data_IF_832032833440
#
_entry.id   IF_832032833440
#
_cell.length_a   1.000
_cell.length_b   1.000
_cell.length_c   1.000
_cell.angle_alpha   90.00
_cell.angle_beta   90.00
_cell.angle_gamma   90.00
#
_symmetry.space_group_name_H-M   'P 1'
#
loop_
_entity.id
_entity.type
_entity.pdbx_description
1 polymer ?
#
# COMPACT_ATOMS: atom_id res chain seq x y z
N UNK A 1 -28.87 28.98 -27.25
CA UNK A 1 -28.33 28.03 -27.85
C UNK A 1 -27.37 27.17 -27.34
N UNK A 2 -27.09 27.75 -26.14
CA UNK A 2 -25.66 26.99 -25.40
C UNK A 2 -26.39 26.05 -23.86
N UNK A 3 -26.65 25.26 -23.95
CA UNK A 3 -26.89 24.49 -22.87
C UNK A 3 -26.38 22.83 -22.80
N UNK A 4 -25.60 22.19 -22.16
CA UNK A 4 -25.40 20.87 -22.14
C UNK A 4 -23.79 20.45 -22.35
N UNK A 5 -23.02 20.75 -21.36
CA UNK A 5 -21.90 20.13 -20.85
C UNK A 5 -21.63 20.06 -19.50
N UNK A 6 -21.96 20.38 -18.26
CA UNK A 6 -21.77 20.76 -17.31
C UNK A 6 -21.56 19.23 -16.22
N UNK A 7 -22.82 18.79 -16.37
CA UNK A 7 -23.35 17.83 -15.50
C UNK A 7 -22.68 16.52 -15.72
N UNK A 8 -21.71 16.07 -16.98
CA UNK A 8 -21.33 14.55 -17.00
C UNK A 8 -19.93 14.61 -16.52
N UNK A 9 -19.42 16.09 -16.88
CA UNK A 9 -17.77 16.16 -16.37
C UNK A 9 -17.60 16.25 -14.61
N UNK A 10 -18.86 17.34 -14.06
CA UNK A 10 -18.81 17.24 -12.75
C UNK A 10 -19.18 15.73 -11.90
N UNK A 11 -19.69 14.46 -12.49
CA UNK A 11 -20.07 13.05 -12.32
C UNK A 11 -19.14 12.45 -12.39
N UNK A 12 -18.20 12.45 -13.08
CA UNK A 12 -16.73 11.89 -13.85
C UNK A 12 -16.10 11.88 -12.62
N UNK A 13 -15.80 13.30 -12.29
CA UNK A 13 -15.02 14.15 -11.69
C UNK A 13 -15.03 13.13 -9.81
N UNK A 14 -16.56 13.54 -9.59
CA UNK A 14 -16.85 13.16 -8.24
C UNK A 14 -16.60 11.72 -7.87
N UNK A 15 -16.71 10.77 -8.99
CA UNK A 15 -16.51 9.52 -8.80
C UNK A 15 -14.87 9.31 -8.84
N UNK A 16 -14.47 9.68 -9.33
CA UNK A 16 -12.92 9.43 -9.07
C UNK A 16 -12.11 9.94 -7.84
N UNK A 17 -13.16 10.45 -7.24
CA UNK A 17 -12.57 11.39 -5.96
C UNK A 17 -12.91 10.79 -5.02
N UNK A 18 -14.10 10.26 -4.87
CA UNK A 18 -14.53 8.60 -4.61
C UNK A 18 -13.28 7.75 -4.22
N UNK A 19 -12.77 7.39 -5.10
CA UNK A 19 -11.63 6.47 -5.33
C UNK A 19 -10.11 6.85 -4.97
N UNK A 20 -9.72 8.38 -4.84
CA UNK A 20 -8.84 8.67 -4.13
C UNK A 20 -8.74 8.99 -2.71
N UNK A 21 -10.29 9.48 -2.46
CA UNK A 21 -10.56 9.14 -0.91
C UNK A 21 -10.65 7.91 0.24
N UNK A 22 -11.08 7.20 -1.14
CA UNK A 22 -11.02 5.70 -0.47
C UNK A 22 -9.23 5.06 -0.57
N UNK A 23 -8.68 5.60 -1.45
CA UNK A 23 -6.79 5.72 -1.09
C UNK A 23 -6.21 6.31 0.65
N UNK A 24 -7.19 7.22 0.52
CA UNK A 24 -6.72 7.57 1.61
C UNK A 24 -7.36 6.53 3.12
N UNK A 25 -8.29 5.88 2.76
CA UNK A 25 -8.66 4.81 3.75
C UNK A 25 -8.13 3.22 3.89
N UNK A 26 -7.36 2.73 2.64
CA UNK A 26 -6.97 1.89 2.06
C UNK A 26 -5.32 1.57 2.72
N UNK A 27 -5.34 0.85 3.59
CA UNK A 27 -3.56 0.33 3.98
C UNK A 27 -2.80 -0.11 3.01
N UNK A 28 -1.36 0.50 3.42
CA UNK A 28 -0.35 0.30 2.44
C UNK A 28 -0.38 -1.41 2.24
N UNK A 29 -0.22 -1.53 0.78
CA UNK A 29 -0.40 -3.07 0.35
C UNK A 29 0.52 -4.02 0.95
N UNK A 30 0.22 -4.94 1.67
CA UNK A 30 1.42 -6.07 2.39
C UNK A 30 2.25 -6.36 0.70
N UNK A 31 2.94 -6.81 1.07
CA UNK A 31 3.53 -7.66 0.31
C UNK A 31 3.31 -8.95 0.50
N UNK A 32 2.83 -10.05 -0.08
CA UNK A 32 2.37 -11.55 0.38
C UNK A 32 3.54 -12.69 0.98
N UNK A 33 4.01 -13.34 1.40
CA UNK A 33 4.59 -14.51 1.64
C UNK A 33 5.36 -14.81 0.49
N UNK A 34 4.67 -14.72 -0.26
CA UNK A 34 5.90 -14.95 -1.49
C UNK A 34 6.57 -14.01 -2.06
N UNK A 35 5.93 -13.05 -2.20
CA UNK A 35 6.84 -11.53 -2.51
C UNK A 35 7.96 -11.05 -1.60
N UNK A 36 7.43 -11.65 0.13
CA UNK A 36 8.29 -11.38 0.89
C UNK A 36 9.61 -11.73 0.61
N UNK A 37 9.41 -13.57 -0.12
CA UNK A 37 10.61 -14.55 -0.62
C UNK A 37 11.11 -13.68 -1.68
N UNK A 38 11.16 -13.19 -2.07
CA UNK A 38 11.39 -12.40 -3.97
C UNK A 38 12.81 -10.85 -3.02
N UNK A 39 12.06 -10.37 -1.93
CA UNK A 39 12.45 -9.39 -1.75
C UNK A 39 13.62 -9.28 -0.75
N UNK A 40 14.05 -10.45 -0.04
CA UNK A 40 14.62 -11.19 0.96
C UNK A 40 15.48 -11.67 -0.36
N UNK A 41 15.92 -11.53 -1.28
CA UNK A 41 16.87 -12.00 -1.80
C UNK A 41 18.49 -12.02 -0.91
N UNK A 42 18.55 -13.36 -0.89
CA UNK A 42 20.09 -13.96 -0.21
C UNK A 42 20.64 -12.78 0.74
N UNK A 43 19.77 -12.75 1.64
CA UNK A 43 20.78 -12.35 3.17
C UNK A 43 19.97 -13.61 3.61
N UNK A 44 20.88 -14.74 4.39
CA UNK A 44 21.09 -15.48 5.38
C UNK A 44 21.87 -14.91 6.05
N UNK A 45 21.34 -13.68 6.76
CA UNK A 45 22.53 -13.73 8.30
C UNK A 45 22.17 -14.65 8.72
N UNK A 46 23.80 -15.61 8.64
CA UNK A 46 23.43 -16.69 9.94
C UNK A 46 23.59 -16.36 10.95
N UNK A 47 22.83 -16.92 12.05
CA UNK A 47 22.81 -16.81 13.37
C UNK A 47 23.82 -17.07 14.24
N UNK A 48 24.89 -16.16 14.39
CA UNK A 48 26.59 -16.52 14.54
C UNK A 48 25.97 -16.88 15.90
N UNK A 49 26.90 -18.30 16.31
CA UNK A 49 26.76 -18.79 17.44
C UNK A 49 27.37 -18.02 18.71
N UNK A 50 26.77 -17.72 19.79
CA UNK A 50 27.21 -17.68 20.67
C UNK A 50 28.88 -17.81 21.44
N UNK A 51 29.84 -17.22 21.01
CA UNK A 51 30.89 -17.70 21.34
C UNK A 51 32.09 -16.15 21.84
N UNK A 52 31.92 -16.14 23.19
CA UNK A 52 33.37 -15.90 24.09
C UNK A 52 32.94 -14.27 24.32
N UNK A 53 33.37 -14.66 26.24
CA UNK A 53 33.79 -13.88 27.12
C UNK A 53 34.98 -12.79 26.26
N UNK A 54 34.55 -11.68 26.54
CA UNK A 54 36.16 -10.76 26.78
C UNK A 54 36.63 -10.39 25.96
N UNK A 55 36.04 -9.32 25.25
CA UNK A 55 36.41 -7.83 24.51
C UNK A 55 35.41 -6.75 25.01
N UNK A 56 35.74 -5.53 25.84
CA UNK A 56 35.57 -4.60 25.83
C UNK A 56 35.35 -3.86 24.75
N UNK A 57 34.48 -3.34 23.58
CA UNK A 57 34.20 -2.71 22.76
C UNK A 57 35.05 -1.05 22.52
N UNK A 58 35.93 -1.35 21.89
CA UNK A 58 37.16 -0.46 21.59
C UNK A 58 36.06 1.41 20.59
N UNK A 59 34.71 0.93 20.70
CA UNK A 59 34.30 2.16 19.89
C UNK A 59 32.80 2.48 20.93
N UNK A 60 32.94 3.54 21.25
CA UNK A 60 31.57 3.75 21.85
C UNK A 60 30.21 3.91 21.03
N UNK A 61 29.21 2.90 21.38
CA UNK A 61 27.94 2.89 21.33
C UNK A 61 27.27 3.51 20.16
N UNK A 62 26.86 3.63 19.54
CA UNK A 62 25.99 4.78 18.53
C UNK A 62 24.88 5.10 18.89
N UNK A 63 24.58 6.22 19.62
CA UNK A 63 22.88 6.57 20.51
C UNK A 63 22.53 7.50 19.79
N UNK A 64 21.20 8.07 19.84
CA UNK A 64 20.34 9.20 19.15
C UNK A 64 20.83 10.45 19.36
N UNK A 65 21.09 10.12 20.92
CA UNK A 65 21.76 11.48 21.36
C UNK A 65 23.30 11.92 21.08
N UNK A 66 23.93 11.00 20.73
CA UNK A 66 25.47 11.37 19.79
C UNK A 66 25.60 11.43 18.90
N UNK A 67 24.33 11.28 17.94
CA UNK A 67 24.05 11.75 16.30
C UNK A 67 23.64 13.06 16.86
N UNK A 68 22.75 13.32 17.04
CA UNK A 68 22.07 14.79 17.23
C UNK A 68 23.58 15.70 17.89
N UNK A 69 23.80 15.49 19.02
CA UNK A 69 25.43 16.27 19.25
C UNK A 69 25.92 16.30 17.73
N UNK A 70 26.54 15.23 16.97
CA UNK A 70 27.13 15.73 15.96
C UNK A 70 26.66 16.33 15.00
N UNK A 71 25.13 16.23 14.92
CA UNK A 71 24.49 17.40 14.08
C UNK A 71 24.54 18.61 14.06
N UNK A 72 24.58 19.01 15.51
CA UNK A 72 24.62 20.63 16.31
C UNK A 72 26.20 20.77 15.97
N UNK A 73 27.23 20.40 16.69
CA UNK A 73 28.61 20.51 16.65
C UNK A 73 28.76 20.88 14.78
N UNK A 74 28.38 20.29 13.76
CA UNK A 74 28.50 20.79 12.60
C UNK A 74 27.78 21.71 12.35
N UNK A 75 26.66 22.25 12.93
CA UNK A 75 25.74 23.18 12.58
C UNK A 75 24.64 23.16 11.41
N UNK A 76 24.68 21.49 11.36
CA UNK A 76 23.44 20.94 10.84
C UNK A 76 21.80 21.20 11.34
N UNK A 77 21.90 21.27 12.71
CA UNK A 77 20.92 21.19 13.39
C UNK A 77 20.88 22.91 14.58
N UNK A 78 20.25 23.54 14.54
CA UNK A 78 19.81 24.35 15.87
C UNK A 78 20.09 23.70 17.25
N UNK A 79 20.40 24.41 18.12
CA UNK A 79 19.91 23.92 19.75
C UNK A 79 18.94 23.87 20.25
N UNK A 80 17.73 24.77 19.65
CA UNK A 80 16.44 23.88 19.52
C UNK A 80 16.18 22.56 19.04
N UNK A 81 16.42 22.39 18.19
CA UNK A 81 16.07 21.63 17.29
C UNK A 81 16.76 20.17 17.72
N UNK A 82 17.65 20.21 18.27
CA UNK A 82 18.76 19.41 19.44
C UNK A 82 18.04 18.63 20.52
N UNK A 83 17.52 20.06 21.28
CA UNK A 83 16.73 19.93 22.26
C UNK A 83 15.23 19.36 22.34
N UNK A 84 14.47 19.83 21.35
CA UNK A 84 12.75 19.21 21.37
C UNK A 84 13.07 17.43 20.99
N UNK A 85 14.70 17.19 19.53
CA UNK A 85 14.31 16.18 19.22
C UNK A 85 14.82 14.74 20.25
N UNK A 86 15.59 15.44 21.07
CA UNK A 86 16.47 14.93 22.58
C UNK A 86 15.38 14.79 23.62
N UNK A 87 14.65 15.62 23.62
CA UNK A 87 13.49 15.31 24.88
C UNK A 87 12.29 14.75 24.45
N UNK A 88 11.81 14.53 23.06
CA UNK A 88 10.99 13.45 22.22
C UNK A 88 11.08 12.06 22.55
N UNK A 89 12.57 12.14 21.81
CA UNK A 89 12.92 10.77 22.39
C UNK A 89 12.91 10.18 23.83
N UNK A 90 13.41 10.51 25.16
CA UNK A 90 13.66 10.29 25.87
C UNK A 90 12.45 10.28 26.45
N UNK A 91 11.46 11.00 26.46
CA UNK A 91 9.93 11.09 26.65
C UNK A 91 9.41 9.82 26.41
N UNK A 92 9.46 9.03 25.08
CA UNK A 92 9.04 8.02 24.45
C UNK A 92 9.37 6.74 24.91
N UNK A 93 11.08 6.69 25.47
CA UNK A 93 11.63 5.59 26.30
C UNK A 93 11.26 5.39 27.65
N UNK A 94 10.97 6.79 28.50
CA UNK A 94 10.54 6.89 29.81
C UNK A 94 9.21 6.48 29.90
N UNK A 95 8.22 6.89 28.73
CA UNK A 95 6.91 6.28 28.70
C UNK A 95 6.65 4.81 28.44
N UNK A 96 7.42 4.25 28.40
CA UNK A 96 7.83 2.83 28.06
C UNK A 96 8.48 1.93 29.12
N UNK A 97 8.43 2.70 30.25
CA UNK A 97 8.44 1.99 32.06
C UNK A 97 7.35 1.58 32.33
N UNK A 98 6.09 2.25 32.81
CA UNK A 98 5.12 1.96 33.05
C UNK A 98 4.19 1.22 32.43
N UNK A 99 4.00 0.56 30.71
CA UNK A 99 3.37 0.06 29.74
C UNK A 99 3.97 -1.37 29.61
N UNK A 100 3.06 -2.47 29.43
CA UNK A 100 3.28 -3.57 29.31
C UNK A 100 2.54 -4.20 27.94
N UNK A 101 2.96 -5.53 27.77
CA UNK A 101 1.76 -6.09 26.94
C UNK A 101 2.20 -5.19 25.04
N UNK A 102 0.73 -5.31 24.66
CA UNK A 102 1.03 -4.76 23.12
C UNK A 102 1.46 -3.11 23.18
N UNK A 103 1.07 -2.88 23.91
CA UNK A 103 1.46 -1.00 24.24
C UNK A 103 2.61 -1.01 24.28
N UNK A 104 3.93 -1.43 25.36
CA UNK A 104 5.08 -1.80 25.48
C UNK A 104 5.53 -2.09 24.34
N UNK A 105 5.69 -3.47 23.48
CA UNK A 105 6.06 -3.36 22.52
C UNK A 105 5.85 -2.43 21.15
N UNK A 106 4.59 -1.96 21.06
CA UNK A 106 4.55 -1.02 20.18
C UNK A 106 5.34 0.37 20.29
N UNK A 107 5.61 0.72 21.21
CA UNK A 107 6.69 2.04 21.98
C UNK A 107 7.60 1.93 21.68
N UNK A 108 8.24 0.64 22.25
CA UNK A 108 9.91 0.27 21.67
C UNK A 108 10.21 0.10 20.58
N UNK A 109 9.19 -0.85 19.51
CA UNK A 109 9.32 -0.70 18.03
C UNK A 109 9.90 0.32 17.25
N UNK A 110 9.16 1.56 17.96
CA UNK A 110 9.16 2.98 17.21
C UNK A 110 10.14 3.71 17.97
N UNK A 111 10.68 3.64 19.17
CA UNK A 111 12.50 3.79 19.63
C UNK A 111 13.43 3.19 18.96
N UNK A 112 13.15 2.00 18.78
CA UNK A 112 14.31 1.39 18.56
C UNK A 112 14.32 1.65 16.88
N UNK A 113 13.01 1.66 16.01
CA UNK A 113 13.19 2.18 14.54
C UNK A 113 14.14 3.90 14.71
N UNK A 114 14.23 4.64 15.44
CA UNK A 114 14.52 6.04 15.57
C UNK A 114 15.84 5.43 15.77
N UNK A 115 16.11 4.61 17.08
CA UNK A 115 17.94 4.15 17.37
C UNK A 115 18.50 3.59 15.81
N UNK A 116 17.83 2.75 15.13
CA UNK A 116 17.95 1.80 13.52
C UNK A 116 18.52 3.40 12.69
N UNK A 117 17.47 3.78 12.41
CA UNK A 117 17.64 5.52 12.02
C UNK A 117 19.40 5.99 12.35
N UNK A 118 19.71 6.12 13.77
CA UNK A 118 20.90 6.72 14.06
C UNK A 118 22.20 6.05 13.83
N UNK A 119 21.80 4.61 14.23
CA UNK A 119 23.28 3.65 13.51
C UNK A 119 23.01 3.44 12.29
N UNK A 120 22.52 3.64 11.66
CA UNK A 120 22.50 3.30 9.92
C UNK A 120 23.35 4.89 9.60
N UNK A 121 23.18 5.74 9.99
CA UNK A 121 23.69 7.42 9.85
C UNK A 121 22.27 7.64 8.75
N UNK A 122 21.34 7.52 9.35
CA UNK A 122 20.01 7.92 8.59
C UNK A 122 18.94 8.98 9.22
N UNK A 123 19.70 9.23 10.51
CA UNK A 123 19.36 9.99 11.29
C UNK A 123 19.73 11.61 11.07
N UNK A 124 19.22 12.28 10.08
CA UNK A 124 19.75 13.86 9.50
C UNK A 124 18.81 13.75 9.87
N UNK A 125 19.11 15.62 9.81
CA UNK A 125 18.56 17.06 9.95
C UNK A 125 17.26 17.04 9.65
N UNK A 126 16.92 16.63 8.07
CA UNK A 126 15.42 16.60 6.99
C UNK A 126 14.91 16.14 8.09
N UNK A 127 15.14 14.88 8.65
CA UNK A 127 13.89 13.93 9.42
C UNK A 127 13.74 13.93 10.25
N UNK A 128 14.79 15.25 11.37
CA UNK A 128 14.09 14.89 12.33
C UNK A 128 12.36 15.36 12.64
N UNK A 129 11.87 16.58 11.99
CA UNK A 129 10.33 16.61 11.88
C UNK A 129 9.27 15.87 12.18
N UNK A 130 9.51 14.34 11.01
CA UNK A 130 8.61 13.34 10.86
C UNK A 130 9.57 12.90 11.91
N UNK A 131 10.26 12.45 12.40
CA UNK A 131 10.56 11.67 13.45
C UNK A 131 9.91 11.80 14.80
N UNK A 132 10.33 13.06 15.58
CA UNK A 132 9.60 13.91 16.34
C UNK A 132 8.31 13.57 16.19
N UNK A 133 7.34 13.96 15.07
CA UNK A 133 6.17 13.70 14.83
C UNK A 133 5.46 12.45 15.32
N UNK A 134 6.28 11.37 14.47
CA UNK A 134 6.07 10.01 14.68
C UNK A 134 6.35 9.47 16.31
N UNK A 135 7.78 9.80 17.30
CA UNK A 135 7.71 9.61 18.46
C UNK A 135 6.56 10.19 19.40
N UNK A 136 5.90 11.67 18.87
CA UNK A 136 5.09 11.89 19.85
C UNK A 136 3.69 11.65 20.07
N UNK A 137 3.37 11.43 18.25
CA UNK A 137 1.85 10.68 18.10
C UNK A 137 1.75 9.23 18.88
N UNK A 138 2.87 8.13 18.82
CA UNK A 138 3.26 6.72 19.54
C UNK A 138 2.66 7.14 21.23
N UNK A 139 4.02 8.16 21.87
CA UNK A 139 4.08 7.92 23.04
C UNK A 139 2.46 8.71 23.59
N UNK A 140 1.73 9.49 22.72
CA UNK A 140 0.41 9.89 23.39
C UNK A 140 -0.47 8.78 23.01
N UNK A 141 -0.53 8.08 21.99
CA UNK A 141 -1.84 7.26 21.38
C UNK A 141 -1.14 5.61 22.55
N UNK A 142 -0.19 5.32 22.91
CA UNK A 142 0.29 4.52 23.54
C UNK A 142 0.06 3.91 25.33
N UNK A 143 0.20 5.65 25.56
CA UNK A 143 -0.29 6.00 27.22
C UNK A 143 -1.46 6.06 27.80
N UNK A 144 -2.42 6.80 26.33
CA UNK A 144 -3.72 6.86 26.61
C UNK A 144 -4.70 6.52 25.62
N UNK A 145 -4.45 5.82 24.43
CA UNK A 145 -5.42 5.35 23.65
C UNK A 145 -5.98 4.11 23.61
N UNK A 146 -6.96 3.68 23.18
CA UNK A 146 -7.48 2.15 22.52
C UNK A 146 -6.51 1.05 22.20
N UNK A 147 -6.74 0.24 22.43
CA UNK A 147 -5.80 -0.55 21.09
C UNK A 147 -5.96 -1.17 20.70
N UNK A 148 -5.64 -0.43 18.95
CA UNK A 148 -6.36 -0.50 17.72
C UNK A 148 -5.84 -1.65 16.91
N UNK A 149 -7.19 -1.75 15.88
CA UNK A 149 -6.56 -3.18 15.31
C UNK A 149 -5.50 -3.09 14.40
N UNK A 150 -5.34 -4.17 13.39
CA UNK A 150 -4.03 -3.90 12.50
C UNK A 150 -4.63 -3.13 11.55
N UNK A 151 -4.07 -1.88 10.69
CA UNK A 151 -3.97 -1.57 9.49
C UNK A 151 -5.50 -0.32 10.11
N UNK A 152 -6.08 -0.24 10.87
CA UNK A 152 -6.68 0.84 11.69
C UNK A 152 -6.12 2.36 11.32
N UNK A 153 -6.66 3.26 11.44
CA UNK A 153 -6.20 4.70 10.73
C UNK A 153 -6.65 5.47 12.22
N UNK A 154 -5.60 6.36 12.31
CA UNK A 154 -5.93 7.05 13.63
C UNK A 154 -5.61 8.37 13.58
N UNK A 155 -6.39 9.62 14.23
CA UNK A 155 -6.51 11.05 13.70
C UNK A 155 -6.15 11.04 15.20
N UNK A 156 -5.96 12.47 15.37
CA UNK A 156 -5.43 13.08 16.12
C UNK A 156 -6.24 14.14 16.07
N UNK A 157 -6.74 14.88 17.50
CA UNK A 157 -7.70 16.05 17.51
C UNK A 157 -6.34 17.27 17.48
N UNK A 158 -6.99 18.36 16.22
CA UNK A 158 -6.46 19.50 16.27
C UNK A 158 -5.31 19.08 14.91
N UNK A 159 -5.52 18.08 14.50
CA UNK A 159 -4.36 17.33 13.29
C UNK A 159 -5.15 16.99 12.01
N UNK A 160 -4.82 17.18 10.85
CA UNK A 160 -5.27 16.58 9.99
C UNK A 160 -4.26 15.66 9.14
N UNK A 161 -3.22 15.00 9.65
CA UNK A 161 -2.58 14.10 9.86
C UNK A 161 -3.16 12.79 9.92
N UNK A 162 -2.94 12.04 8.96
CA UNK A 162 -3.35 10.27 9.00
C UNK A 162 -2.30 9.51 9.56
N UNK A 163 -2.80 8.79 10.57
CA UNK A 163 -1.57 7.43 11.08
C UNK A 163 -2.29 6.02 11.01
N UNK A 164 -1.10 5.46 10.89
CA UNK A 164 -2.03 3.60 10.57
C UNK A 164 -1.49 3.36 11.46
N UNK A 165 -2.08 2.05 12.36
CA UNK A 165 -1.12 1.38 13.28
C UNK A 165 -0.79 -0.05 12.29
N UNK A 166 0.81 -0.42 12.58
CA UNK A 166 1.16 -1.20 11.85
C UNK A 166 1.70 -2.01 12.97
N UNK A 167 1.54 -3.58 13.62
CA UNK A 167 1.53 -4.10 13.78
C UNK A 167 3.43 -4.66 13.97
N UNK A 168 4.10 -4.09 15.24
CA UNK A 168 5.16 -4.54 15.77
C UNK A 168 6.25 -3.48 15.05
N UNK A 169 5.47 -2.17 14.52
CA UNK A 169 5.93 -1.05 13.95
C UNK A 169 5.38 0.58 14.71
N UNK A 170 4.13 0.49 15.36
CA UNK A 170 3.65 1.30 16.30
C UNK A 170 2.64 1.99 15.29
N UNK A 171 2.30 3.09 15.39
CA UNK A 171 1.49 4.02 14.58
C UNK A 171 2.64 4.77 13.45
N UNK A 172 2.45 4.79 12.23
CA UNK A 172 3.34 5.28 10.75
C UNK A 172 2.36 6.44 10.30
N UNK A 173 3.39 7.30 10.26
CA UNK A 173 2.70 8.32 9.37
C UNK A 173 2.09 7.85 8.02
N UNK A 174 1.00 8.07 7.37
CA UNK A 174 0.45 7.44 5.97
C UNK A 174 0.51 8.68 5.01
N UNK A 175 1.92 8.51 4.53
CA UNK A 175 1.56 9.92 3.71
C UNK A 175 0.71 9.80 2.50
N UNK A 176 0.38 8.40 1.89
CA UNK A 176 -0.37 8.18 0.78
C UNK A 176 -2.15 8.46 1.54
N UNK A 177 -2.29 8.07 2.67
CA UNK A 177 -3.42 8.30 2.83
C UNK A 177 -4.32 9.85 3.39
N UNK A 178 -2.40 10.61 4.14
CA UNK A 178 -2.43 11.87 4.23
C UNK A 178 -2.76 13.09 3.03
N UNK A 179 -2.06 12.70 1.57
CA UNK A 179 -2.43 13.36 0.35
C UNK A 179 -3.53 12.98 -0.08
N UNK A 180 -3.69 11.55 0.02
CA UNK A 180 -5.58 11.06 -0.71
C UNK A 180 -6.43 12.23 0.35
N UNK A 181 -6.38 12.08 1.66
CA UNK A 181 -7.29 13.00 2.43
C UNK A 181 -7.36 14.30 1.72
N UNK A 182 -5.92 14.99 1.63
CA UNK A 182 -5.81 16.09 1.39
C UNK A 182 -7.13 16.31 -0.37
N UNK A 183 -6.66 15.77 -1.42
CA UNK A 183 -7.32 15.39 -2.48
C UNK A 183 -8.71 15.24 -2.59
N UNK A 184 -9.17 14.89 -1.20
CA UNK A 184 -10.42 14.31 -1.05
C UNK A 184 -11.07 16.10 -0.42
N UNK A 185 -10.44 16.35 0.16
CA UNK A 185 -10.66 17.54 0.91
C UNK A 185 -11.17 18.87 -0.53
N UNK A 186 -10.51 18.90 -1.38
CA UNK A 186 -10.18 19.88 -2.84
C UNK A 186 -11.85 18.86 -3.94
N UNK A 187 -12.05 18.01 -3.77
CA UNK A 187 -13.26 17.35 -4.29
C UNK A 187 -14.43 17.63 -3.59
N UNK A 188 -14.31 17.87 -1.93
CA UNK A 188 -15.50 18.20 -1.68
C UNK A 188 -15.81 19.99 -1.37
N UNK A 189 -14.48 20.66 -2.41
CA UNK A 189 -14.97 21.60 -2.46
C UNK A 189 -15.37 22.68 -0.95
N UNK A 190 -15.48 24.27 -2.09
CA UNK A 190 -14.36 25.33 -1.24
C UNK A 190 -14.53 25.15 0.13
N UNK A 191 -15.84 24.79 0.47
CA UNK A 191 -15.80 24.73 2.15
C UNK A 191 -14.66 24.18 2.80
N UNK A 192 -14.41 23.10 2.18
CA UNK A 192 -13.13 21.76 2.77
C UNK A 192 -11.89 22.83 2.36
N UNK A 193 -11.61 23.72 1.51
CA UNK A 193 -10.11 24.08 1.20
C UNK A 193 -9.90 24.52 2.56
N UNK A 194 -9.65 25.16 3.58
CA UNK A 194 -9.42 25.61 4.93
C UNK A 194 -8.66 24.59 5.79
N UNK A 195 -9.60 23.56 6.07
CA UNK A 195 -9.29 21.90 6.49
C UNK A 195 -8.36 21.38 5.14
N UNK A 196 -7.68 21.73 4.33
CA UNK A 196 -6.96 21.08 3.23
C UNK A 196 -5.74 21.80 3.03
N UNK A 197 -5.81 23.00 3.56
CA UNK A 197 -4.48 24.00 3.89
C UNK A 197 -3.99 24.44 4.87
N UNK A 198 -4.34 23.29 5.69
CA UNK A 198 -4.53 22.77 7.60
C UNK A 198 -3.78 21.55 7.41
N UNK A 199 -4.11 20.75 6.87
CA UNK A 199 -3.17 19.25 6.84
C UNK A 199 -1.98 19.54 6.02
N UNK A 200 -2.12 20.35 4.71
CA UNK A 200 -0.47 20.69 3.80
C UNK A 200 0.28 21.36 4.45
N UNK A 201 -0.32 22.59 5.81
CA UNK A 201 0.56 23.23 6.31
C UNK A 201 1.61 22.07 7.86
N UNK A 202 0.96 21.20 7.84
CA UNK A 202 0.81 20.21 9.01
C UNK A 202 1.76 19.04 7.88
N UNK A 203 1.74 19.00 7.13
CA UNK A 203 2.31 17.77 6.36
C UNK A 203 4.04 18.27 5.51
N UNK A 204 3.69 19.55 4.99
CA UNK A 204 5.01 20.07 4.26
C UNK A 204 6.12 19.90 4.92
N UNK A 205 6.39 20.54 6.40
CA UNK A 205 7.19 19.92 7.19
C UNK A 205 8.05 19.39 7.71
N UNK A 206 7.02 18.03 7.45
CA UNK A 206 7.74 16.55 7.53
C UNK A 206 8.18 16.26 6.46
N UNK A 207 8.44 16.70 5.26
CA UNK A 207 9.39 16.32 4.38
C UNK A 207 10.65 16.25 5.01
N UNK A 208 11.49 15.42 4.18
CA UNK A 208 12.77 15.06 4.36
C UNK A 208 13.54 15.89 3.01
N UNK A 209 14.43 15.34 2.74
CA UNK A 209 15.89 15.79 1.88
C UNK A 209 15.98 14.74 0.78
N UNK A 210 15.35 13.84 -0.30
CA UNK A 210 16.18 12.61 -0.69
C UNK A 210 16.10 13.54 -2.47
N UNK A 211 17.28 12.38 -3.05
CA UNK A 211 17.64 12.52 -4.62
C UNK A 211 17.86 14.36 -4.80
N UNK A 212 17.81 14.98 -4.20
CA UNK A 212 18.42 16.86 -4.29
C UNK A 212 16.99 17.17 -4.25
N UNK A 213 15.92 16.51 -3.66
CA UNK A 213 14.21 17.24 -3.53
C UNK A 213 13.46 16.88 -2.24
N UNK A 214 12.44 17.37 -2.34
CA UNK A 214 11.55 16.87 -1.08
C UNK A 214 10.98 15.87 -1.18
N UNK A 215 10.85 15.06 -0.45
CA UNK A 215 10.39 13.74 -0.21
C UNK A 215 9.68 13.77 1.19
N UNK A 216 8.63 12.87 0.84
CA UNK A 216 7.92 12.48 2.51
C UNK A 216 8.47 11.04 2.37
N UNK A 217 8.88 10.46 3.38
CA UNK A 217 9.53 8.92 3.54
C UNK A 217 8.60 8.25 4.68
N UNK A 218 8.81 7.03 4.57
CA UNK A 218 8.56 6.34 5.49
C UNK A 218 10.03 5.78 6.48
N UNK A 219 9.82 5.68 7.78
CA UNK A 219 10.78 5.63 9.04
C UNK A 219 10.48 4.06 9.63
N UNK A 220 9.81 2.88 9.38
CA UNK A 220 9.61 2.27 9.87
C UNK A 220 9.88 1.03 9.06
N UNK A 221 10.00 -0.46 9.26
CA UNK A 221 10.61 -1.50 8.41
C UNK A 221 9.37 -2.08 8.12
N UNK A 222 9.18 -2.58 6.65
CA UNK A 222 7.83 -3.11 5.69
C UNK A 222 8.10 -4.40 5.12
N UNK A 223 7.73 -5.96 5.26
CA UNK A 223 7.65 -6.65 4.52
C UNK A 223 9.57 -6.64 4.21
N UNK A 224 10.44 -6.80 4.63
CA UNK A 224 11.62 -6.98 5.39
C UNK A 224 12.57 -5.89 4.58
N UNK A 225 11.98 -4.96 4.01
CA UNK A 225 12.23 -3.19 3.61
C UNK A 225 12.60 -2.57 5.19
N UNK A 226 13.86 -2.17 5.42
CA UNK A 226 14.74 -1.12 6.26
C UNK A 226 14.17 0.07 5.55
N UNK A 227 13.95 1.15 6.86
CA UNK A 227 13.79 2.62 6.84
C UNK A 227 14.83 2.91 6.73
N UNK A 228 15.05 4.46 6.24
CA UNK A 228 13.57 4.85 5.21
C UNK A 228 13.73 4.72 3.87
N UNK A 229 12.59 4.34 3.37
CA UNK A 229 11.96 4.57 2.22
C UNK A 229 10.63 5.35 1.61
N UNK A 230 10.17 5.34 0.20
CA UNK A 230 9.56 6.17 -0.25
C UNK A 230 8.48 5.65 -1.56
N UNK A 231 7.80 5.74 -1.81
CA UNK A 231 6.84 5.02 -2.57
C UNK A 231 6.52 5.75 -3.70
N UNK A 232 6.34 5.87 -4.42
CA UNK A 232 6.30 7.13 -6.15
C UNK A 232 4.55 6.91 -6.10
N UNK A 233 3.79 6.34 -5.83
CA UNK A 233 2.21 6.37 -5.24
C UNK A 233 2.31 7.40 -4.60
N UNK A 234 2.54 7.57 -3.49
CA UNK A 234 2.29 8.47 -2.36
C UNK A 234 3.03 10.05 -2.65
N UNK A 235 4.15 10.16 -3.06
CA UNK A 235 4.74 11.55 -4.10
C UNK A 235 4.15 11.66 -4.76
N UNK A 236 3.24 10.87 -6.09
CA UNK A 236 2.46 11.76 -6.84
C UNK A 236 0.98 12.00 -6.46
N UNK A 237 0.99 11.20 -5.69
CA UNK A 237 -0.52 11.80 -4.84
C UNK A 237 -0.58 13.26 -4.39
N UNK A 238 0.75 13.41 -3.45
CA UNK A 238 1.76 14.69 -2.83
C UNK A 238 1.54 15.78 -4.42
N UNK A 239 1.89 15.45 -5.58
CA UNK A 239 2.02 16.35 -6.19
C UNK A 239 0.55 17.22 -6.69
N UNK A 240 -0.48 15.81 -6.43
CA UNK A 240 -1.67 16.08 -7.32
C UNK A 240 -2.31 16.95 -5.97
N UNK A 241 -2.32 16.70 -5.40
CA UNK A 241 -2.75 17.73 -3.91
C UNK A 241 -2.09 19.17 -3.21
N UNK A 242 -0.76 19.33 -4.20
CA UNK A 242 -0.35 20.15 -3.98
C UNK A 242 -0.93 21.03 -5.26
N UNK A 243 -0.75 20.36 -6.61
CA UNK A 243 -1.41 21.63 -7.65
C UNK A 243 -2.80 21.87 -7.35
N UNK A 244 -4.08 20.80 -6.68
CA UNK A 244 -5.31 20.53 -6.43
C UNK A 244 -5.14 21.84 -5.18
N UNK A 245 -4.68 22.03 -4.16
CA UNK A 245 -4.26 23.67 -3.51
C UNK A 245 -3.55 24.74 -4.28
N UNK A 246 -3.19 25.14 -4.87
CA UNK A 246 -2.75 26.21 -5.54
C UNK A 246 -4.05 26.32 -6.53
N UNK A 247 -4.48 25.48 -7.32
CA UNK A 247 -6.13 25.86 -7.61
C UNK A 247 -6.97 26.24 -6.72
N UNK A 248 -7.21 25.90 -5.53
CA UNK A 248 -7.60 26.23 -4.54
C UNK A 248 -7.42 27.84 -4.13
N UNK A 249 -6.02 28.21 -4.17
CA UNK A 249 -6.00 29.01 -2.79
C UNK A 249 -5.38 30.15 -3.54
N UNK A 250 -4.60 29.74 -5.35
CA UNK A 250 -3.91 30.61 -6.12
C UNK A 250 -2.58 30.92 -5.40
N UNK A 251 -2.15 30.48 -4.50
CA UNK A 251 -0.51 30.17 -3.76
C UNK A 251 0.72 29.74 -3.90
N UNK A 252 1.26 29.88 -4.51
CA UNK A 252 2.47 29.83 -5.66
C UNK A 252 3.00 28.87 -4.75
N UNK A 253 3.18 28.66 -3.27
CA UNK A 253 3.68 27.93 -2.49
C UNK A 253 3.82 26.58 -2.54
N UNK A 254 2.71 25.65 -2.86
CA UNK A 254 2.44 24.41 -3.14
C UNK A 254 3.45 23.99 -4.51
N UNK A 255 3.10 24.67 -5.77
CA UNK A 255 4.11 24.43 -7.29
C UNK A 255 5.08 24.62 -6.67
N UNK A 256 5.35 25.52 -6.23
CA UNK A 256 7.42 25.44 -5.48
C UNK A 256 7.88 24.35 -4.73
N UNK A 257 6.72 23.83 -3.75
CA UNK A 257 6.90 22.34 -2.79
C UNK A 257 6.99 21.71 -4.14
N UNK A 258 5.95 21.34 -4.85
CA UNK A 258 5.51 20.59 -5.84
C UNK A 258 6.93 20.02 -6.85
N UNK A 259 7.42 21.26 -7.13
CA UNK A 259 8.37 21.36 -8.61
C UNK A 259 10.02 20.72 -7.43
N UNK A 260 9.96 20.93 -6.48
CA UNK A 260 11.35 20.21 -5.58
C UNK A 260 10.94 18.96 -5.30
N UNK A 261 9.24 18.46 -4.98
CA UNK A 261 9.29 17.23 -4.85
C UNK A 261 9.31 16.17 -6.38
N UNK A 262 9.69 16.85 -7.46
CA UNK A 262 9.89 15.91 -8.74
C UNK A 262 11.26 15.38 -8.54
N UNK A 263 12.14 15.72 -7.59
CA UNK A 263 13.74 15.55 -7.79
C UNK A 263 13.45 13.85 -7.23
N UNK A 264 12.86 13.24 -6.64
CA UNK A 264 12.37 11.36 -6.92
C UNK A 264 12.44 11.26 -7.66
N UNK A 265 11.33 11.56 -8.69
CA UNK A 265 11.15 10.64 -9.94
C UNK A 265 12.12 10.53 -10.93
N UNK A 266 12.94 11.67 -11.05
CA UNK A 266 14.62 11.54 -11.58
C UNK A 266 15.39 10.75 -11.53
N UNK A 267 14.91 10.02 -10.59
CA UNK A 267 16.52 8.83 -9.55
C UNK A 267 16.42 7.29 -9.76
N UNK A 268 16.99 6.72 -9.77
CA UNK A 268 16.99 5.20 -9.69
C UNK A 268 16.73 4.77 -8.55
N UNK A 269 16.07 3.78 -8.09
CA UNK A 269 16.21 2.97 -6.91
C UNK A 269 17.66 2.32 -6.08
N UNK A 270 17.74 2.55 -4.98
CA UNK A 270 16.98 3.11 -3.73
C UNK A 270 16.79 4.63 -3.47
N UNK A 271 17.65 5.78 -3.77
CA UNK A 271 17.22 6.55 -3.72
C UNK A 271 16.05 7.61 -3.99
N UNK A 272 15.49 7.18 -5.44
CA UNK A 272 14.16 7.35 -6.12
C UNK A 272 13.42 6.42 -6.45
N UNK A 273 12.78 6.65 -7.30
CA UNK A 273 10.90 5.90 -7.44
C UNK A 273 11.00 5.39 -8.80
N UNK A 274 11.82 5.30 -9.77
CA UNK A 274 11.40 5.16 -11.29
C UNK A 274 12.97 4.38 -11.49
N UNK A 275 12.31 3.07 -12.42
CA UNK A 275 12.77 2.47 -12.74
C UNK A 275 12.92 2.25 -14.55
N UNK A 276 14.00 2.57 -15.24
CA UNK A 276 13.74 2.12 -16.60
C UNK A 276 13.47 1.28 -17.02
N UNK A 277 12.54 0.78 -18.11
CA UNK A 277 11.94 -0.18 -19.06
C UNK A 277 12.36 0.27 -20.38
N UNK A 278 11.80 -1.00 -21.28
CA UNK A 278 12.13 -1.19 -22.80
C UNK A 278 11.44 -0.16 -23.35
N UNK A 279 9.94 0.36 -22.94
CA UNK A 279 8.82 0.70 -23.44
C UNK A 279 9.17 2.28 -23.08
N UNK A 280 9.33 2.19 -21.38
CA UNK A 280 9.74 3.99 -20.83
C UNK A 280 10.41 3.57 -20.12
N UNK A 281 9.07 3.75 -18.33
CA UNK A 281 9.43 4.09 -17.43
C UNK A 281 8.29 3.10 -16.25
N UNK A 282 8.92 3.05 -15.35
CA UNK A 282 7.66 1.99 -14.26
C UNK A 282 8.18 3.24 -12.76
N UNK A 283 6.86 2.78 -12.02
CA UNK A 283 6.99 3.84 -11.15
C UNK A 283 6.84 2.48 -9.68
N UNK A 284 8.08 2.67 -8.54
CA UNK A 284 8.00 1.79 -7.49
C UNK A 284 6.74 2.46 -6.44
N UNK A 285 5.90 1.11 -6.02
CA UNK A 285 4.86 0.85 -4.98
C UNK A 285 6.25 1.20 -3.52
N UNK A 286 7.78 0.50 -3.78
CA UNK A 286 8.49 0.56 -2.18
C UNK A 286 10.31 0.86 -3.25
N UNK A 287 10.73 1.67 -2.67
CA UNK A 287 12.06 2.01 -2.93
C UNK A 287 13.22 0.58 -2.64
N UNK A 288 12.58 0.23 -1.86
CA UNK A 288 13.37 -1.29 -1.20
C UNK A 288 12.90 -2.31 -2.56
N UNK A 289 12.11 -2.36 -2.90
CA UNK A 289 11.37 -3.92 -3.49
C UNK A 289 11.56 -3.06 -5.47
N UNK A 290 12.45 -3.00 -5.84
CA UNK A 290 12.26 -2.79 -7.28
C UNK A 290 12.22 -3.53 -8.25
N UNK A 291 12.25 -4.67 -7.94
CA UNK A 291 11.56 -5.50 -8.91
C UNK A 291 10.09 -6.33 -8.83
N UNK A 292 9.43 -5.52 -7.69
CA UNK A 292 8.20 -5.88 -7.27
C UNK A 292 7.24 -4.86 -8.44
N UNK A 293 6.32 -5.51 -9.62
CA UNK A 293 5.66 -4.87 -10.20
C UNK A 293 4.09 -4.96 -8.97
N UNK A 294 3.97 -3.59 -9.32
CA UNK A 294 2.28 -2.93 -8.57
C UNK A 294 1.88 -2.49 -9.42
N UNK A 295 0.55 -2.66 -9.77
CA UNK A 295 -0.02 -2.08 -11.24
C UNK A 295 -0.57 -0.59 -10.74
N UNK A 296 -1.18 -0.43 -9.35
CA UNK A 296 -1.81 0.80 -8.51
C UNK A 296 -1.20 2.00 -8.73
N UNK A 297 0.51 1.49 -8.50
CA UNK A 297 1.84 2.52 -7.73
C UNK A 297 2.08 3.03 -9.26
N UNK A 298 2.07 2.47 -10.36
CA UNK A 298 2.26 3.19 -12.17
C UNK A 298 0.86 3.95 -12.49
N UNK A 299 -0.22 3.47 -11.99
CA UNK A 299 -1.59 4.14 -12.37
C UNK A 299 -1.87 5.85 -11.79
N UNK A 300 -1.48 5.40 -10.66
CA UNK A 300 -1.82 6.61 -9.58
C UNK A 300 -0.68 7.66 -9.66
N UNK A 301 0.50 7.02 -10.04
CA UNK A 301 1.67 7.68 -10.40
C UNK A 301 1.48 8.98 -11.47
N UNK A 302 0.68 7.90 -12.86
CA UNK A 302 0.70 8.56 -13.89
C UNK A 302 -0.65 9.93 -13.90
N UNK A 303 -1.49 9.52 -12.91
CA UNK A 303 -2.35 10.75 -12.43
C UNK A 303 -1.55 11.67 -11.64
N UNK A 304 -1.32 11.81 -10.87
CA UNK A 304 -0.56 12.29 -9.94
C UNK A 304 0.54 13.55 -10.54
N UNK A 305 1.41 12.68 -11.95
CA UNK A 305 1.92 13.73 -12.54
C UNK A 305 1.67 14.34 -13.46
N UNK A 306 0.33 13.70 -14.23
CA UNK A 306 -0.22 14.24 -15.47
C UNK A 306 -1.04 15.80 -14.76
N UNK A 307 -1.69 15.58 -13.48
CA UNK A 307 -2.38 16.66 -13.00
C UNK A 307 -1.28 17.86 -12.41
N UNK A 308 -0.14 17.66 -12.26
CA UNK A 308 0.85 18.81 -11.97
C UNK A 308 1.56 19.18 -13.02
N UNK A 309 1.40 17.94 -14.02
CA UNK A 309 2.10 19.03 -15.46
C UNK A 309 1.34 19.86 -15.82
N UNK A 310 0.26 19.65 -15.94
CA UNK A 310 -1.19 20.05 -16.74
C UNK A 310 -1.41 21.67 -15.96
N UNK A 311 -1.17 21.90 -14.25
CA UNK A 311 -1.34 22.81 -13.25
C UNK A 311 0.12 23.95 -13.75
N UNK A 312 0.84 22.92 -13.40
CA UNK A 312 2.26 23.91 -13.54
C UNK A 312 3.00 23.71 -14.93
N UNK A 313 2.86 23.42 -15.76
CA UNK A 313 3.22 23.52 -17.26
C UNK A 313 4.64 23.00 -17.09
N UNK A 314 4.83 21.72 -16.23
CA UNK A 314 6.33 20.85 -15.98
C UNK A 314 6.53 19.99 -17.20
N UNK A 315 7.53 19.96 -17.53
CA UNK A 315 8.19 19.35 -19.20
C UNK A 315 8.26 17.75 -18.45
N UNK A 316 9.32 18.07 -17.35
CA UNK A 316 9.94 16.81 -16.72
C UNK A 316 8.32 15.68 -16.82
N UNK A 317 7.48 16.45 -15.88
CA UNK A 317 6.63 15.22 -15.49
C UNK A 317 6.06 15.16 -16.61
N UNK A 318 5.87 15.76 -17.72
CA UNK A 318 4.93 15.30 -19.06
C UNK A 318 5.32 14.29 -19.76
N UNK A 319 6.95 14.58 -19.53
CA UNK A 319 7.84 13.59 -20.09
C UNK A 319 8.13 12.33 -19.48
N UNK A 320 7.26 11.95 -18.35
CA UNK A 320 7.69 11.10 -17.06
C UNK A 320 6.22 10.20 -17.24
N UNK A 321 4.92 11.41 -17.30
CA UNK A 321 3.92 10.55 -17.82
C UNK A 321 3.62 10.09 -18.81
N UNK A 322 4.34 10.56 -20.18
CA UNK A 322 4.49 9.90 -21.59
C UNK A 322 5.14 8.62 -21.34
N UNK A 323 6.22 8.22 -20.74
CA UNK A 323 7.07 6.94 -20.87
C UNK A 323 6.25 5.91 -19.84
N UNK A 324 6.07 6.11 -18.70
CA UNK A 324 5.13 5.47 -17.97
C UNK A 324 4.13 5.22 -18.14
N UNK A 325 3.17 5.68 -19.06
CA UNK A 325 1.48 5.83 -19.79
C UNK A 325 2.14 4.42 -20.71
N UNK A 326 3.67 4.32 -21.65
CA UNK A 326 3.45 3.08 -22.69
C UNK A 326 3.90 2.40 -21.82
N UNK A 327 4.76 1.78 -20.78
CA UNK A 327 4.89 0.86 -19.85
C UNK A 327 3.78 0.52 -19.58
N UNK A 328 2.41 1.20 -18.85
CA UNK A 328 1.52 0.87 -18.19
C UNK A 328 0.56 0.35 -18.91
N UNK A 329 0.21 0.91 -20.60
CA UNK A 329 -0.54 0.46 -21.08
C UNK A 329 -0.43 -1.42 -21.78
N UNK A 330 0.88 -1.30 -21.79
CA UNK A 330 2.03 -2.20 -22.26
C UNK A 330 1.51 -3.46 -21.41
N UNK A 331 1.86 -3.33 -20.01
CA UNK A 331 1.91 -4.73 -18.85
C UNK A 331 0.40 -4.82 -18.20
N UNK A 332 -0.43 -3.69 -18.32
CA UNK A 332 -1.91 -3.79 -17.80
C UNK A 332 -2.57 -4.90 -18.29
N UNK A 333 -2.68 -5.84 -19.57
CA UNK A 333 -3.39 -6.93 -19.94
C UNK A 333 -2.61 -8.54 -19.14
N UNK A 334 -1.97 -8.23 -18.61
CA UNK A 334 -1.14 -8.81 -17.46
C UNK A 334 -1.61 -9.25 -16.05
N UNK A 335 -2.41 -8.01 -16.02
CA UNK A 335 -2.93 -7.51 -14.32
C UNK A 335 -4.09 -8.06 -14.63
N UNK A 336 -4.88 -8.15 -15.86
CA UNK A 336 -6.22 -8.91 -15.81
C UNK A 336 -6.56 -10.45 -16.00
N UNK A 337 -6.93 -11.45 -14.90
CA UNK A 337 -7.21 -12.78 -15.18
C UNK A 337 -8.68 -13.23 -15.95
N UNK A 338 -9.14 -11.98 -16.61
CA UNK A 338 -10.43 -12.22 -17.03
C UNK A 338 -11.89 -12.16 -16.40
N UNK A 339 -11.50 -12.31 -15.31
CA UNK A 339 -12.62 -12.25 -14.26
C UNK A 339 -12.30 -11.47 -12.81
N UNK A 340 -11.12 -10.98 -12.97
CA UNK A 340 -10.58 -9.85 -11.56
C UNK A 340 -9.49 -9.55 -11.79
N UNK A 341 -8.96 -8.23 -11.43
CA UNK A 341 -7.59 -7.53 -11.34
C UNK A 341 -6.40 -7.95 -10.26
N UNK A 342 -5.28 -8.05 -10.73
CA UNK A 342 -4.24 -8.47 -9.67
C UNK A 342 -3.41 -7.62 -9.40
N UNK A 343 -3.21 -7.30 -8.09
CA UNK A 343 -2.24 -6.51 -7.60
C UNK A 343 -0.87 -6.79 -7.73
N UNK A 344 -0.17 -7.69 -7.87
CA UNK A 344 1.15 -8.51 -8.37
C UNK A 344 1.06 -9.70 -9.43
N UNK A 345 2.07 -9.43 -10.41
CA UNK A 345 2.00 -10.86 -11.02
C UNK A 345 1.57 -12.07 -10.12
N UNK A 346 0.38 -13.02 -10.57
CA UNK A 346 0.04 -13.37 -9.97
C UNK A 346 -1.18 -14.03 -8.56
N UNK A 347 -1.18 -12.41 -7.93
CA UNK A 347 -1.77 -11.96 -6.77
C UNK A 347 -3.33 -11.40 -7.04
N UNK A 348 -3.98 -11.81 -6.59
CA UNK A 348 -5.54 -10.70 -7.00
C UNK A 348 -5.56 -10.12 -6.02
N UNK A 349 -6.13 -8.90 -6.84
CA UNK A 349 -6.53 -7.85 -5.85
C UNK A 349 -7.65 -8.21 -4.66
N UNK A 350 -7.64 -7.74 -3.23
CA UNK A 350 -9.27 -7.36 -2.32
C UNK A 350 -10.00 -7.04 -3.28
N UNK A 351 -11.07 -6.98 -2.35
CA UNK A 351 -12.11 -6.19 -3.25
C UNK A 351 -11.91 -4.83 -3.35
N UNK A 352 -11.25 -4.15 -2.36
CA UNK A 352 -11.14 -2.73 -2.07
C UNK A 352 -9.83 -2.21 -2.86
N UNK A 353 -8.91 -3.03 -3.16
CA UNK A 353 -7.70 -2.66 -4.63
C UNK A 353 -8.48 -2.95 -6.24
N UNK A 354 -9.51 -3.90 -6.07
CA UNK A 354 -9.74 -4.02 -7.78
C UNK A 354 -11.22 -2.94 -7.78
N UNK A 355 -11.70 -2.47 -6.99
CA UNK A 355 -12.35 -0.97 -6.93
C UNK A 355 -11.35 0.38 -7.00
N UNK A 356 -10.90 0.27 -6.42
CA UNK A 356 -9.28 1.36 -6.33
C UNK A 356 -8.45 1.25 -7.76
N UNK A 357 -8.18 0.42 -8.54
CA UNK A 357 -7.69 -0.06 -9.95
C UNK A 357 -8.56 0.59 -11.08
N UNK A 358 -9.85 0.00 -10.86
CA UNK A 358 -11.20 0.37 -11.72
C UNK A 358 -10.74 1.45 -11.60
N UNK A 359 -11.27 2.67 -10.66
CA UNK A 359 -11.18 3.72 -10.69
C UNK A 359 -10.25 4.71 -11.25
N UNK A 360 -8.74 4.27 -11.20
CA UNK A 360 -7.45 4.84 -11.31
C UNK A 360 -7.90 4.22 -13.31
N UNK A 361 -8.41 3.42 -14.00
CA UNK A 361 -8.45 3.17 -15.17
C UNK A 361 -9.30 4.15 -15.72
N UNK A 362 -10.32 4.35 -15.10
CA UNK A 362 -11.94 5.20 -15.50
C UNK A 362 -11.02 6.70 -15.93
N UNK A 363 -10.53 7.07 -14.81
CA UNK A 363 -9.40 8.76 -14.58
C UNK A 363 -8.48 8.29 -15.87
N UNK A 364 -7.29 7.71 -16.52
CA UNK A 364 -6.63 7.49 -17.43
C UNK A 364 -7.21 6.93 -18.61
N UNK A 365 -8.07 6.32 -18.94
CA UNK A 365 -9.59 6.14 -19.99
C UNK A 365 -9.43 7.77 -20.41
N UNK A 366 -10.51 8.22 -19.02
CA UNK A 366 -10.39 9.65 -19.41
C UNK A 366 -9.62 10.67 -19.52
N UNK A 367 -8.47 10.73 -19.44
CA UNK A 367 -7.36 11.54 -19.35
C UNK A 367 -6.90 11.63 -20.95
N UNK A 368 -6.68 10.13 -21.26
CA UNK A 368 -5.56 9.49 -22.87
C UNK A 368 -6.42 9.16 -23.62
N UNK A 369 -7.64 8.63 -23.48
CA UNK A 369 -8.11 8.15 -24.71
C UNK A 369 -8.51 6.81 -24.97
N UNK A 370 -7.13 5.66 -24.58
CA UNK A 370 -6.46 5.16 -24.61
C UNK A 370 -7.02 3.79 -24.63
N UNK A 371 -7.76 3.03 -25.68
CA UNK A 371 -8.72 1.65 -25.08
C UNK A 371 -8.30 0.89 -24.34
N UNK A 372 -6.83 0.15 -24.00
CA UNK A 372 -6.88 -0.50 -23.18
C UNK A 372 -7.24 -0.44 -21.57
N UNK A 373 -6.98 1.46 -21.49
CA UNK A 373 -7.80 1.80 -20.14
C UNK A 373 -8.66 1.39 -20.12
N UNK A 374 -9.97 2.12 -21.52
CA UNK A 374 -11.20 2.17 -20.93
C UNK A 374 -11.71 0.51 -21.07
N UNK A 375 -11.49 -0.05 -21.91
CA UNK A 375 -11.64 -1.64 -21.96
C UNK A 375 -11.76 -2.24 -20.65
N UNK A 376 -10.60 -2.11 -19.79
CA UNK A 376 -10.13 -2.83 -18.42
C UNK A 376 -11.09 -2.69 -17.42
N UNK A 377 -11.06 -0.86 -17.93
CA UNK A 377 -12.04 -0.08 -16.83
C UNK A 377 -13.46 -1.14 -16.36
N UNK A 378 -14.35 -1.03 -18.01
CA UNK A 378 -15.22 -1.20 -18.42
C UNK A 378 -15.45 -3.21 -17.51
N UNK A 379 -14.76 -4.11 -18.04
CA UNK A 379 -14.26 -5.31 -17.63
C UNK A 379 -14.62 -5.61 -16.11
N UNK A 380 -13.77 -4.77 -15.27
CA UNK A 380 -13.47 -4.77 -13.84
C UNK A 380 -14.65 -4.12 -12.99
N UNK A 381 -15.39 -2.96 -13.68
CA UNK A 381 -16.44 -2.81 -13.53
C UNK A 381 -17.33 -4.04 -13.28
N UNK A 382 -17.72 -4.75 -14.68
CA UNK A 382 -18.56 -5.93 -14.98
C UNK A 382 -17.86 -6.84 -13.83
N UNK A 383 -16.92 -7.25 -13.49
CA UNK A 383 -16.36 -8.36 -13.00
C UNK A 383 -16.99 -8.27 -11.32
N UNK A 384 -17.42 -6.83 -10.80
CA UNK A 384 -17.91 -6.22 -9.67
C UNK A 384 -18.96 -7.36 -9.18
N UNK A 385 -20.20 -7.44 -10.46
CA UNK A 385 -20.92 -8.11 -10.70
C UNK A 385 -21.34 -9.74 -11.00
N UNK A 386 -20.17 -9.65 -11.76
CA UNK A 386 -20.19 -11.10 -12.29
C UNK A 386 -19.88 -12.18 -11.69
N UNK A 387 -20.74 -13.61 -11.32
CA UNK A 387 -20.57 -14.30 -10.37
C UNK A 387 -19.10 -15.26 -10.84
N UNK A 388 -18.41 -15.63 -9.65
CA UNK A 388 -17.57 -16.91 -10.28
C UNK A 388 -17.89 -17.75 -10.75
N UNK A 389 -17.20 -18.52 -11.89
CA UNK A 389 -16.83 -19.65 -12.71
C UNK A 389 -16.53 -20.98 -12.00
N UNK A 390 -17.52 -21.60 -11.35
CA UNK A 390 -17.21 -22.97 -11.05
C UNK A 390 -16.96 -24.04 -12.57
N UNK A 391 -15.62 -24.93 -12.75
CA UNK A 391 -15.38 -25.67 -13.66
C UNK A 391 -14.48 -27.04 -13.21
N UNK A 392 -14.83 -28.15 -13.79
CA UNK A 392 -13.27 -29.40 -13.71
C UNK A 392 -13.45 -29.72 -12.48
N UNK A 393 -14.57 -30.09 -12.19
CA UNK A 393 -14.82 -31.49 -10.83
C UNK A 393 -14.13 -33.00 -11.32
N UNK A 394 -13.38 -33.41 -10.49
CA UNK A 394 -12.83 -34.41 -10.49
C UNK A 394 -13.60 -35.84 -10.72
N UNK A 395 -13.93 -36.40 -11.42
CA UNK A 395 -15.14 -37.72 -11.40
C UNK A 395 -14.88 -38.80 -10.41
N UNK A 396 -13.80 -39.46 -10.52
CA UNK A 396 -13.42 -40.21 -9.75
C UNK A 396 -12.51 -40.67 -8.71
N UNK A 397 -12.38 -41.90 -7.76
CA UNK A 397 -11.42 -42.07 -6.45
C UNK A 397 -11.29 -43.58 -5.89
N UNK A 398 -10.11 -43.77 -5.26
CA UNK A 398 -9.99 -44.88 -4.76
C UNK A 398 -10.79 -45.10 -3.50
N UNK A 399 -11.56 -46.33 -2.99
CA UNK A 399 -12.39 -46.40 -1.48
C UNK A 399 -11.36 -46.62 -0.55
N UNK A 400 -11.76 -46.27 0.13
CA UNK A 400 -11.52 -45.99 1.69
C UNK A 400 -9.89 -44.77 1.71
N UNK A 401 -9.33 -44.32 0.95
CA UNK A 401 -7.79 -43.34 0.70
C UNK A 401 -8.85 -41.96 0.70
N UNK A 402 -8.09 -40.81 1.33
CA UNK A 402 -8.20 -39.63 0.96
C UNK A 402 -7.97 -39.39 -0.38
N UNK A 403 -8.31 -38.63 -0.99
CA UNK A 403 -8.11 -38.17 -2.26
C UNK A 403 -8.66 -36.76 -2.71
N UNK A 404 -7.83 -35.68 -3.92
CA UNK A 404 -7.93 -34.63 -4.32
C UNK A 404 -8.99 -34.10 -5.06
N UNK A 405 -10.34 -33.93 -4.85
CA UNK A 405 -11.59 -33.18 -5.23
C UNK A 405 -10.67 -31.79 -6.00
N UNK A 406 -10.15 -32.08 -7.06
CA UNK A 406 -9.65 -30.67 -8.21
C UNK A 406 -11.16 -29.85 -8.64
N UNK A 407 -10.88 -28.84 -8.71
CA UNK A 407 -11.98 -27.81 -9.70
C UNK A 407 -11.01 -26.97 -9.78
N UNK A 408 -11.41 -26.15 -10.89
CA UNK A 408 -11.85 -24.57 -11.17
C UNK A 408 -12.14 -23.63 -10.83
N UNK A 409 -11.50 -22.50 -10.63
CA UNK A 409 -12.22 -21.03 -9.90
C UNK A 409 -11.41 -19.66 -10.54
N UNK A 410 -12.81 -19.10 -11.29
CA UNK A 410 -12.05 -17.92 -11.95
C UNK A 410 -11.61 -16.39 -11.49
N UNK A 411 -11.90 -16.44 -10.24
CA UNK A 411 -11.48 -15.67 -9.28
C UNK A 411 -11.33 -15.21 -7.49
N UNK A 412 -11.11 -15.55 -6.90
CA UNK A 412 -10.89 -15.05 -5.23
C UNK A 412 -12.31 -15.16 -4.94
N UNK A 413 -12.57 -16.61 -4.29
CA UNK A 413 -14.00 -16.85 -3.52
C UNK A 413 -13.61 -17.72 -2.47
N UNK A 414 -14.52 -17.41 -1.47
CA UNK A 414 -15.10 -18.72 -0.61
C UNK A 414 -15.83 -19.95 -0.99
N UNK A 415 -15.40 -20.96 -0.93
CA UNK A 415 -15.80 -22.08 -2.07
C UNK A 415 -15.98 -23.24 -0.43
N UNK A 416 -17.66 -23.82 -1.12
CA UNK A 416 -17.67 -24.53 0.36
C UNK A 416 -18.17 -26.03 -0.66
N UNK A 417 -17.91 -26.94 -0.11
CA UNK A 417 -17.71 -28.44 -1.24
C UNK A 417 -19.06 -29.27 -0.29
N UNK A 418 -20.04 -30.11 -0.58
CA UNK A 418 -20.95 -30.89 0.23
C UNK A 418 -20.95 -32.15 -0.61
N UNK A 419 -20.55 -33.33 -0.37
CA UNK A 419 -20.61 -34.80 -0.56
C UNK A 419 -21.66 -35.14 -0.47
N UNK A 420 -22.56 -36.07 -0.93
CA UNK A 420 -23.81 -36.69 -0.45
C UNK A 420 -23.50 -38.23 -0.83
N UNK A 421 -24.26 -39.01 -0.43
CA UNK A 421 -24.66 -40.39 -0.60
C UNK A 421 -26.03 -40.22 -0.86
N UNK A 422 -27.30 -40.51 -1.76
CA UNK A 422 -28.05 -40.01 -1.49
C UNK A 422 -28.52 -38.80 -0.98
N UNK A 423 -29.58 -39.24 0.23
CA UNK A 423 -30.25 -38.00 0.90
C UNK A 423 -29.21 -37.46 1.78
N UNK A 424 -28.04 -38.05 2.29
CA UNK A 424 -27.15 -38.31 3.59
C UNK A 424 -25.46 -37.31 3.05
N UNK A 425 -25.44 -36.27 3.97
CA UNK A 425 -24.25 -35.52 3.71
C UNK A 425 -23.60 -36.40 4.44
N UNK A 426 -22.36 -37.36 3.18
CA UNK A 426 -21.30 -37.53 4.08
C UNK A 426 -19.54 -36.94 4.40
N UNK A 427 -19.44 -35.76 3.83
CA UNK A 427 -18.66 -34.94 3.95
C UNK A 427 -19.09 -33.54 3.80
N UNK A 428 -18.70 -32.48 4.16
CA UNK A 428 -18.67 -30.90 3.82
C UNK A 428 -17.84 -30.18 4.76
N UNK A 429 -16.97 -29.48 3.85
CA UNK A 429 -16.18 -28.69 4.32
C UNK A 429 -16.12 -26.93 3.41
N UNK A 430 -15.28 -25.87 4.07
CA UNK A 430 -15.46 -25.10 3.17
C UNK A 430 -14.02 -24.05 3.37
N UNK A 431 -13.72 -23.51 2.42
CA UNK A 431 -12.27 -22.58 2.37
C UNK A 431 -12.04 -21.57 1.68
N UNK A 432 -11.36 -20.92 1.75
CA UNK A 432 -10.54 -19.39 0.57
C UNK A 432 -10.25 -19.78 -0.53
N UNK A 433 -10.23 -19.58 -1.59
CA UNK A 433 -9.16 -20.24 -2.71
C UNK A 433 -8.91 -18.81 -3.42
N UNK A 434 -8.29 -18.80 -4.19
CA UNK A 434 -7.45 -18.06 -4.96
C UNK A 434 -7.81 -18.36 -6.17
N UNK A 435 -7.76 -17.51 -7.90
CA UNK A 435 -8.01 -18.32 -8.84
C UNK A 435 -7.48 -19.48 -9.13
N UNK A 436 -7.82 -20.05 -10.30
CA UNK A 436 -6.94 -20.71 -11.19
C UNK A 436 -7.29 -22.69 -10.27
N UNK A 437 -6.52 -23.80 -10.25
CA UNK A 437 -7.10 -24.88 -10.36
C UNK A 437 -6.65 -25.25 -8.71
N UNK A 438 -7.89 -25.59 -8.06
CA UNK A 438 -7.68 -25.82 -6.27
C UNK A 438 -8.30 -27.00 -6.41
N UNK A 439 -7.93 -27.62 -4.93
CA UNK A 439 -8.38 -28.73 -4.50
C UNK A 439 -8.84 -28.67 -2.99
N UNK A 440 -9.99 -29.48 -2.43
CA UNK A 440 -10.61 -29.85 -1.42
C UNK A 440 -9.64 -31.66 -1.26
N UNK A 441 -8.93 -31.69 -0.06
CA UNK A 441 -8.87 -33.22 0.34
C UNK A 441 -9.80 -33.75 0.93
N UNK A 442 -10.77 -34.81 0.19
CA UNK A 442 -11.92 -35.48 0.91
C UNK A 442 -11.62 -36.88 1.36
N UNK A 443 -12.47 -36.88 2.52
CA UNK A 443 -11.59 -38.30 3.56
C UNK A 443 -12.34 -39.04 2.47
N UNK A 444 -11.44 -40.82 2.89
CA UNK A 444 -12.00 -41.81 2.45
C UNK A 444 -12.88 -42.46 2.25
N UNK A 445 -13.90 -42.71 1.11
CA UNK A 445 -15.43 -42.71 1.19
C UNK A 445 -15.33 -44.43 0.92
N UNK A 446 -16.52 -45.00 0.98
CA UNK A 446 -17.04 -45.98 0.51
C UNK A 446 -16.72 -46.29 -0.96
N UNK A 447 -17.17 -47.44 -1.78
CA UNK A 447 -17.53 -47.70 -2.94
C UNK A 447 -18.91 -47.02 -3.28
N UNK A 448 -18.80 -46.74 -4.46
CA UNK A 448 -20.70 -46.19 -4.72
C UNK A 448 -20.59 -44.72 -5.70
N UNK A 449 -21.21 -44.07 -5.80
CA UNK A 449 -21.98 -43.44 -6.62
C UNK A 449 -22.12 -42.21 -5.84
N UNK A 450 -21.60 -40.80 -5.73
CA UNK A 450 -21.65 -39.94 -4.51
C UNK A 450 -22.15 -38.33 -5.43
N UNK A 451 -23.14 -37.56 -5.06
CA UNK A 451 -23.53 -36.46 -5.70
C UNK A 451 -21.94 -35.59 -5.26
N UNK A 452 -21.63 -34.61 -6.02
CA UNK A 452 -20.76 -33.37 -5.03
C UNK A 452 -21.41 -31.97 -5.71
N UNK A 453 -21.59 -31.30 -4.96
CA UNK A 453 -21.96 -29.60 -5.03
C UNK A 453 -20.88 -29.01 -4.42
N UNK A 454 -20.24 -28.02 -5.20
CA UNK A 454 -19.41 -27.10 -5.18
C UNK A 454 -19.85 -25.38 -5.07
N UNK A 455 -20.09 -24.74 -4.07
CA UNK A 455 -20.83 -23.36 -3.98
C UNK A 455 -19.55 -22.52 -3.90
N UNK A 456 -19.22 -21.61 -4.78
CA UNK A 456 -18.09 -20.32 -4.74
C UNK A 456 -19.06 -18.79 -4.61
N UNK A 457 -18.84 -18.18 -3.41
CA UNK A 457 -19.05 -16.59 -3.08
C UNK A 457 -17.50 -16.08 -3.38
N UNK A 458 -17.63 -14.92 -4.50
CA UNK A 458 -16.96 -14.20 -4.23
C UNK A 458 -16.21 -12.99 -3.52
N UNK A 459 -15.27 -11.70 -3.78
CA UNK A 459 -15.10 -10.87 -2.70
C UNK A 459 -16.21 -10.15 -2.91
N UNK A 460 -16.82 -9.92 -3.56
CA UNK A 460 -17.40 -8.93 -4.14
C UNK A 460 -19.10 -9.61 -3.89
N UNK A 461 -19.12 -10.46 -3.14
CA UNK A 461 -20.59 -10.95 -2.82
C UNK A 461 -21.14 -12.22 -3.77
N UNK A 462 -21.03 -12.38 -5.09
CA UNK A 462 -21.64 -12.92 -6.17
C UNK A 462 -21.33 -13.93 -6.15
N UNK A 463 -22.78 -14.78 -6.36
CA UNK A 463 -22.59 -16.56 -6.24
C UNK A 463 -22.96 -17.68 -6.88
N UNK A 464 -22.21 -18.58 -7.17
CA UNK A 464 -22.30 -19.48 -8.22
C UNK A 464 -22.26 -21.01 -7.75
N UNK A 465 -22.92 -21.87 -8.31
CA UNK A 465 -22.40 -23.13 -7.79
C UNK A 465 -22.61 -24.31 -8.90
N UNK A 466 -21.83 -25.13 -9.01
CA UNK A 466 -21.78 -26.26 -9.52
C UNK A 466 -22.50 -27.47 -9.06
N UNK A 467 -22.50 -28.71 -9.82
CA UNK A 467 -23.44 -30.14 -9.12
C UNK A 467 -22.45 -31.01 -9.82
N UNK A 468 -22.13 -31.98 -9.36
CA UNK A 468 -21.49 -33.66 -10.41
C UNK A 468 -21.58 -34.96 -9.87
N UNK A 469 -21.07 -35.57 -10.60
CA UNK A 469 -21.03 -36.85 -9.77
C UNK A 469 -19.55 -37.58 -9.61
N UNK A 470 -19.24 -37.93 -8.31
CA UNK A 470 -17.56 -38.78 -8.16
C UNK A 470 -18.01 -40.40 -7.56
N UNK A 471 -17.86 -40.84 -8.72
CA UNK A 471 -17.74 -42.25 -8.62
C UNK A 471 -16.25 -42.86 -7.48
N UNK A 472 -16.38 -43.40 -6.50
CA UNK A 472 -15.31 -44.56 -5.79
C UNK A 472 -15.51 -45.64 -6.18
N UNK A 473 -14.15 -45.83 -6.97
CA UNK A 473 -14.21 -47.43 -7.37
C UNK A 473 -14.53 -48.86 -6.70
N UNK A 474 -14.43 -49.87 -6.59
CA UNK A 474 -14.76 -51.15 -5.92
C UNK A 474 -12.84 -51.74 -5.29
#
# INVERSE_FOLDING_TARGET
LLGGGRGARGRVHARNDRFLSAVAITPLPAIGPEHAAIARGRTTVARQPDATRGRKPTKPAVTVKSVLSALQRRGSITAVQYSQTLAAFNAAVRAEKPLTGTRLTELEAVTESVHQLAVTKQLTAPRLAAVVATLNANRTWWTTGSLPVPDQRIEFAGSQLVWEYYPGQGLQLQVLGTFGKANGMYTAGPSQYPAMEQLLSQMIPLASRRGGGTTWEYYFSFDGGAPPWTSAMSQATGLEALSRAYLATNNPYYLQVAASAMAVFGKAPPVGVTVPTTLGVRFLQYTFAPSLLIINADLQTLIGLDSYAQVSGNTTARTLFRQGNAEAMAVLPSFNTGAWSLYSPGIEDDLSYHELVTGFLEQLCTLTKAPVYCTTAQQFTADLTTPPVLTDVTPTALPRKPFALSFRLSKASKVGIVVTRGASTVFSTSASFAYGVRTFIVPGLKAGTYGVRLAATDLAGNFSRITGTLTVGS
#
